data_IF_950261227843
#
_entry.id   IF_950261227843
#
_cell.length_a   1.000
_cell.length_b   1.000
_cell.length_c   1.000
_cell.angle_alpha   90.00
_cell.angle_beta   90.00
_cell.angle_gamma   90.00
#
_symmetry.space_group_name_H-M   'P 1'
#
loop_
_entity.id
_entity.type
_entity.pdbx_description
1 polymer ?
#
# COMPACT_ATOMS: atom_id res chain seq x y z
N UNK A 1 4.84 -8.11 -5.50
CA UNK A 1 4.49 -7.79 -3.90
C UNK A 1 2.91 -8.94 -4.16
N UNK A 2 2.02 -8.42 -4.42
CA UNK A 2 1.25 -9.19 -4.37
C UNK A 2 0.83 -10.68 -4.87
N UNK A 3 2.25 -10.77 -6.05
CA UNK A 3 2.00 -12.75 -6.16
C UNK A 3 2.57 -13.18 -5.24
N UNK A 4 3.30 -12.93 -4.81
CA UNK A 4 3.89 -13.64 -3.23
C UNK A 4 2.88 -13.54 -2.43
N UNK A 5 2.15 -12.28 -1.91
CA UNK A 5 1.03 -12.06 -0.81
C UNK A 5 0.15 -12.82 -0.92
N UNK A 6 -0.48 -12.72 -2.31
CA UNK A 6 -1.75 -14.02 -2.41
C UNK A 6 -1.17 -15.28 -2.68
N UNK A 7 -0.25 -15.63 -3.08
CA UNK A 7 0.56 -17.07 -2.87
C UNK A 7 0.95 -17.57 -2.31
N UNK A 8 1.31 -17.17 -0.84
CA UNK A 8 1.29 -17.25 0.37
C UNK A 8 0.05 -17.71 1.54
N UNK A 9 -0.88 -16.36 0.75
CA UNK A 9 -2.19 -16.44 1.74
C UNK A 9 -2.84 -17.66 1.28
N UNK A 10 -3.21 -18.15 0.18
CA UNK A 10 -3.83 -19.22 -0.49
C UNK A 10 -2.71 -20.60 -0.19
N UNK A 11 -1.41 -20.30 0.70
CA UNK A 11 -0.99 -22.02 0.86
C UNK A 11 -1.85 -22.45 2.24
N UNK A 12 -2.33 -23.39 1.62
CA UNK A 12 -2.72 -24.39 2.83
C UNK A 12 -2.10 -25.12 3.72
N UNK A 13 -0.61 -24.76 3.90
CA UNK A 13 -0.14 -25.08 4.74
C UNK A 13 0.74 -23.98 5.16
N UNK A 14 0.86 -22.94 5.11
CA UNK A 14 1.35 -22.10 5.90
C UNK A 14 0.18 -21.61 7.22
N UNK A 15 1.05 -21.73 8.50
CA UNK A 15 0.08 -21.60 9.65
C UNK A 15 -0.14 -19.96 9.42
N UNK A 16 0.57 -19.44 9.15
CA UNK A 16 0.37 -17.86 9.70
C UNK A 16 -0.53 -17.17 8.86
N UNK A 17 -0.75 -17.80 7.24
CA UNK A 17 -2.21 -17.53 6.68
C UNK A 17 -3.13 -18.00 7.07
N UNK A 18 -3.49 -19.13 7.69
CA UNK A 18 -4.64 -20.20 8.06
C UNK A 18 -4.72 -18.99 9.42
N UNK A 19 -4.17 -18.77 10.21
CA UNK A 19 -4.50 -18.10 11.56
C UNK A 19 -4.97 -16.62 11.09
N UNK A 20 -4.30 -16.11 10.23
CA UNK A 20 -4.61 -14.79 10.30
C UNK A 20 -6.40 -14.55 9.31
N UNK A 21 -6.61 -15.66 8.38
CA UNK A 21 -7.49 -15.57 7.67
C UNK A 21 -9.06 -15.82 8.29
N UNK A 22 -8.33 -16.75 9.69
CA UNK A 22 -9.22 -16.90 10.70
C UNK A 22 -10.01 -15.47 11.66
N UNK A 23 -9.18 -14.71 10.78
CA UNK A 23 -9.64 -13.83 12.01
C UNK A 23 -9.85 -12.23 11.21
N UNK A 24 -9.70 -12.43 9.82
CA UNK A 24 -9.75 -11.35 8.53
C UNK A 24 -9.71 -11.71 7.59
N UNK A 25 -10.96 -10.77 7.03
CA UNK A 25 -11.58 -11.45 5.31
C UNK A 25 -9.99 -10.61 4.76
N UNK A 26 -9.52 -10.54 3.70
CA UNK A 26 -8.19 -10.15 2.88
C UNK A 26 -8.93 -9.51 1.36
N UNK A 27 -9.19 -8.29 1.61
CA UNK A 27 -9.46 -8.21 -0.51
C UNK A 27 -7.88 -7.35 -1.22
N UNK A 28 -7.59 -7.84 -1.93
CA UNK A 28 -6.97 -7.59 -3.09
C UNK A 28 -7.57 -7.59 -4.44
N UNK A 29 -6.67 -6.19 -4.66
CA UNK A 29 -6.76 -5.47 -6.21
C UNK A 29 -4.82 -5.66 -6.95
N UNK A 30 -5.14 -6.93 -7.87
CA UNK A 30 -3.61 -7.02 -7.63
C UNK A 30 -2.93 -6.17 -8.39
N UNK A 31 -3.87 -5.75 -9.47
CA UNK A 31 -3.62 -3.97 -10.56
C UNK A 31 -4.81 -3.35 -10.56
N UNK A 32 -4.45 -2.25 -9.93
CA UNK A 32 -5.33 -0.66 -10.07
C UNK A 32 -5.31 -0.60 -11.41
N UNK A 33 -4.26 -0.50 -12.09
CA UNK A 33 -3.96 0.27 -13.38
C UNK A 33 -3.76 -0.38 -14.92
N UNK A 34 -4.65 -1.21 -15.11
CA UNK A 34 -4.45 -2.17 -15.76
C UNK A 34 -3.82 -1.77 -17.28
N UNK A 35 -4.60 -1.07 -17.54
CA UNK A 35 -4.39 -0.15 -18.70
C UNK A 35 -2.84 1.04 -18.81
N UNK A 36 -2.59 1.49 -18.26
CA UNK A 36 -1.48 2.16 -17.74
C UNK A 36 -0.10 1.09 -18.13
N UNK A 37 -0.26 0.04 -16.90
CA UNK A 37 0.54 -0.71 -17.47
C UNK A 37 0.76 -1.84 -18.48
N UNK A 38 -0.15 -2.15 -19.37
CA UNK A 38 -0.10 -2.13 -21.05
C UNK A 38 0.37 -1.44 -21.85
N UNK A 39 0.27 -0.47 -21.96
CA UNK A 39 0.60 0.98 -22.60
C UNK A 39 2.06 1.34 -21.37
N UNK A 40 2.59 0.99 -20.93
CA UNK A 40 4.20 0.80 -20.51
C UNK A 40 3.92 2.65 -20.17
N UNK A 41 2.79 3.38 -18.96
CA UNK A 41 3.12 4.09 -18.68
C UNK A 41 3.62 3.83 -17.35
N UNK A 42 4.29 5.10 -16.43
CA UNK A 42 4.64 5.44 -15.30
C UNK A 42 4.15 5.50 -14.04
N UNK A 43 2.76 6.39 -14.32
CA UNK A 43 1.72 6.85 -13.23
C UNK A 43 0.37 7.52 -13.41
N UNK A 44 0.06 7.41 -14.82
CA UNK A 44 -0.94 7.89 -14.95
C UNK A 44 -2.19 6.42 -15.63
N UNK A 45 -3.53 6.15 -15.71
CA UNK A 45 -4.15 5.66 -16.98
C UNK A 45 -4.23 6.06 -18.13
N UNK A 46 -5.22 4.79 -19.28
CA UNK A 46 -5.38 5.27 -20.37
C UNK A 46 -5.65 6.85 -20.62
N UNK A 47 -6.07 7.38 -19.43
CA UNK A 47 -7.18 8.99 -19.46
C UNK A 47 -6.32 9.89 -19.27
N UNK A 48 -5.02 9.49 -18.55
CA UNK A 48 -4.16 10.72 -18.13
C UNK A 48 -3.96 10.89 -16.78
N UNK A 49 -5.24 9.85 -16.15
CA UNK A 49 -5.51 10.25 -15.23
C UNK A 49 -4.54 9.87 -13.86
N UNK A 50 -4.14 10.30 -12.96
CA UNK A 50 -3.11 9.96 -11.71
C UNK A 50 -3.90 9.44 -10.70
N UNK A 51 -4.37 7.90 -10.62
CA UNK A 51 -5.44 7.06 -10.37
C UNK A 51 -5.20 7.82 -8.58
N UNK A 52 -3.86 8.11 -7.89
CA UNK A 52 -3.62 7.64 -6.18
C UNK A 52 -3.87 9.20 -6.38
N UNK A 53 -4.47 10.36 -7.20
CA UNK A 53 -4.75 11.19 -7.06
C UNK A 53 -6.66 11.65 -6.92
N UNK A 54 -7.22 10.82 -7.26
CA UNK A 54 -8.56 10.77 -7.98
C UNK A 54 -9.60 9.86 -6.06
N UNK A 55 -9.00 9.83 -5.18
CA UNK A 55 -9.75 9.00 -4.49
C UNK A 55 -11.02 9.97 -3.68
N UNK A 56 -11.33 11.25 -3.74
CA UNK A 56 -12.49 12.25 -3.43
C UNK A 56 -13.29 12.25 -4.54
N UNK A 57 -13.01 12.20 -5.23
CA UNK A 57 -14.34 12.51 -6.62
C UNK A 57 -13.67 11.30 -7.78
N UNK A 58 -13.56 10.06 -7.78
CA UNK A 58 -13.70 9.41 -8.83
C UNK A 58 -14.64 9.54 -10.02
N UNK A 59 -14.65 9.13 -11.21
CA UNK A 59 -15.10 9.06 -12.06
C UNK A 59 -15.22 8.15 -13.36
N UNK A 60 -16.34 7.34 -13.82
CA UNK A 60 -16.69 6.57 -14.95
C UNK A 60 -15.57 6.77 -15.95
N UNK A 61 -15.96 7.73 -16.27
CA UNK A 61 -14.96 8.94 -16.97
C UNK A 61 -13.98 8.72 -16.92
N UNK A 62 -13.11 8.94 -16.26
CA UNK A 62 -11.69 9.50 -15.92
C UNK A 62 -10.99 8.77 -15.25
N UNK A 63 -11.64 7.94 -14.20
CA UNK A 63 -11.12 7.20 -12.65
C UNK A 63 -11.39 6.14 -11.97
N UNK A 64 -12.32 5.46 -13.71
CA UNK A 64 -13.09 4.24 -13.58
C UNK A 64 -13.14 3.55 -12.47
N UNK A 65 -11.10 2.74 -12.50
CA UNK A 65 -10.91 1.78 -11.61
C UNK A 65 -10.67 2.59 -10.41
N UNK A 66 -10.81 3.98 -9.82
CA UNK A 66 -10.70 3.99 -8.35
C UNK A 66 -12.25 4.18 -8.02
N UNK A 67 -12.88 4.46 -9.41
CA UNK A 67 -14.29 4.42 -8.35
C UNK A 67 -14.81 2.98 -8.53
N UNK A 68 -14.76 2.05 -9.19
CA UNK A 68 -15.06 0.76 -8.62
C UNK A 68 -14.50 0.63 -7.13
N UNK A 69 -13.01 0.64 -7.02
CA UNK A 69 -12.27 0.07 -5.94
C UNK A 69 -13.48 0.86 -4.84
N UNK A 70 -13.41 2.08 -4.88
CA UNK A 70 -13.77 2.36 -3.63
C UNK A 70 -15.58 2.48 -3.16
N UNK A 71 -16.70 1.97 -4.81
CA UNK A 71 -17.60 1.42 -3.83
C UNK A 71 -17.76 0.14 -3.95
N UNK A 72 -16.41 -0.61 -4.04
CA UNK A 72 -16.79 -2.44 -3.42
C UNK A 72 -16.40 -1.69 -2.44
N UNK A 73 -15.10 -1.13 -1.41
CA UNK A 73 -15.39 -0.89 0.09
C UNK A 73 -16.12 -0.49 0.37
N UNK A 74 -17.11 0.51 -0.04
CA UNK A 74 -18.32 0.88 0.59
C UNK A 74 -18.93 0.27 0.64
N UNK A 75 -19.39 -1.05 0.00
CA UNK A 75 -20.48 -2.06 -0.23
C UNK A 75 -20.50 -3.38 0.61
N UNK A 76 -18.80 -3.42 1.07
CA UNK A 76 -18.42 -4.88 1.63
C UNK A 76 -18.27 -4.59 3.50
N UNK A 77 -18.24 -3.20 3.74
CA UNK A 77 -18.02 -3.01 5.36
C UNK A 77 -17.07 -2.51 5.60
N UNK A 78 -16.44 -1.86 6.83
CA UNK A 78 -15.84 -1.19 7.45
C UNK A 78 -14.22 -1.76 6.81
N UNK A 79 -13.21 -1.30 6.48
CA UNK A 79 -11.88 -1.55 6.29
C UNK A 79 -10.76 -1.21 7.48
N UNK A 80 -10.39 -2.12 8.31
CA UNK A 80 -9.99 -2.11 9.45
C UNK A 80 -8.22 -1.45 9.44
N UNK A 81 -7.60 -1.88 7.82
CA UNK A 81 -6.53 -1.73 7.68
C UNK A 81 -6.32 -1.74 5.77
N UNK A 82 -5.43 -0.50 5.57
CA UNK A 82 -5.41 -0.51 4.21
C UNK A 82 -4.05 -0.16 3.98
N UNK A 83 -3.57 -1.16 2.75
CA UNK A 83 -1.88 -1.07 2.63
C UNK A 83 -2.03 -0.77 0.94
N UNK A 84 -1.54 0.20 0.72
CA UNK A 84 -1.32 0.68 -0.57
C UNK A 84 -0.06 0.40 -1.29
N UNK A 85 0.41 -0.35 -2.24
CA UNK A 85 1.63 -0.79 -2.40
C UNK A 85 1.65 -0.40 -4.01
N UNK A 86 3.40 0.23 -3.52
CA UNK A 86 3.85 1.27 -5.25
C UNK A 86 5.55 0.75 -5.11
N UNK A 87 6.19 1.52 -5.74
CA UNK A 87 7.63 1.61 -6.42
C UNK A 87 8.18 2.93 -5.82
N UNK A 88 9.15 3.30 -5.62
CA UNK A 88 9.99 4.56 -5.63
C UNK A 88 11.02 4.73 -6.35
N UNK A 89 10.98 5.80 -7.52
CA UNK A 89 12.15 5.90 -8.47
C UNK A 89 13.32 6.44 -7.71
N UNK A 90 13.26 6.90 -6.22
CA UNK A 90 14.44 8.34 -6.14
C UNK A 90 15.41 7.03 -4.89
N UNK A 91 14.04 6.75 -3.69
CA UNK A 91 14.64 6.21 -2.72
C UNK A 91 15.19 4.32 -2.96
N UNK A 92 16.47 4.25 -2.15
CA UNK A 92 16.97 2.64 -2.66
C UNK A 92 16.79 2.04 -1.25
N UNK A 93 15.53 2.11 -0.85
CA UNK A 93 15.00 1.33 0.36
C UNK A 93 13.37 0.62 0.28
N UNK A 94 13.18 0.05 0.76
CA UNK A 94 11.68 -0.55 1.46
C UNK A 94 11.21 0.59 2.65
N UNK A 95 9.73 0.91 2.55
CA UNK A 95 9.38 1.60 3.49
C UNK A 95 8.14 2.01 3.76
N UNK A 96 7.49 2.34 4.43
CA UNK A 96 6.29 2.88 4.64
C UNK A 96 5.63 4.06 4.48
N UNK A 97 5.25 4.86 4.04
CA UNK A 97 4.78 6.54 4.59
C UNK A 97 3.59 6.12 5.09
N UNK A 98 3.32 6.78 6.26
CA UNK A 98 2.15 6.41 7.53
C UNK A 98 0.86 6.80 7.04
N UNK A 99 0.46 6.58 8.08
CA UNK A 99 -0.98 7.74 8.23
C UNK A 99 -0.93 9.05 8.90
N UNK A 100 -0.09 9.19 9.16
CA UNK A 100 0.48 10.50 9.99
C UNK A 100 -0.40 11.95 9.22
N UNK A 101 -1.11 13.02 9.99
CA UNK A 101 -1.78 14.01 9.11
C UNK A 101 -2.59 13.89 8.23
N UNK A 102 -3.16 12.23 8.21
CA UNK A 102 -4.79 11.96 8.26
C UNK A 102 -5.71 12.93 9.02
N UNK A 103 -7.21 13.19 8.84
CA UNK A 103 -8.07 13.56 9.47
C UNK A 103 -8.49 12.76 10.51
N UNK A 104 -8.67 12.73 11.87
CA UNK A 104 -9.11 11.56 13.04
C UNK A 104 -7.79 10.71 13.20
N UNK A 105 -6.31 11.22 13.15
CA UNK A 105 -4.95 10.72 13.46
C UNK A 105 -5.44 10.73 15.23
N UNK A 106 -4.66 9.57 15.88
CA UNK A 106 -4.55 9.53 17.25
C UNK A 106 -3.95 8.53 17.54
N UNK A 107 -3.88 8.34 18.85
CA UNK A 107 -2.65 7.79 19.92
C UNK A 107 -3.03 5.65 19.26
N UNK A 108 -4.25 5.44 18.81
CA UNK A 108 -4.51 3.96 18.45
C UNK A 108 -3.96 3.69 17.10
N UNK A 109 -4.38 4.95 15.99
CA UNK A 109 -3.87 4.36 14.84
C UNK A 109 -2.80 4.81 14.76
N UNK A 110 -1.79 5.49 15.48
CA UNK A 110 -0.51 5.70 15.84
C UNK A 110 0.08 4.21 16.24
N UNK A 111 -0.39 3.60 17.31
CA UNK A 111 -0.18 2.66 18.08
C UNK A 111 -0.31 1.49 17.08
N UNK A 112 -1.19 1.27 16.50
CA UNK A 112 -1.35 0.02 15.11
C UNK A 112 -0.42 0.31 14.67
N UNK A 113 -0.50 1.54 13.41
CA UNK A 113 0.96 1.40 12.28
C UNK A 113 2.74 0.96 13.00
N UNK A 114 2.55 1.74 14.39
CA UNK A 114 3.93 1.17 14.88
C UNK A 114 4.05 -0.04 15.17
N UNK A 115 3.17 -1.11 15.38
CA UNK A 115 3.12 -2.23 15.50
C UNK A 115 3.11 -3.14 14.32
N UNK A 116 2.81 -2.45 13.18
CA UNK A 116 2.67 -3.14 12.04
C UNK A 116 4.01 -3.17 11.30
N UNK A 117 4.62 -1.74 11.51
CA UNK A 117 5.80 -1.69 10.93
C UNK A 117 6.93 -2.51 11.78
N UNK A 118 6.51 -2.68 13.30
CA UNK A 118 7.31 -3.56 13.88
C UNK A 118 7.49 -5.03 13.38
N UNK A 119 6.59 -5.46 13.18
CA UNK A 119 5.86 -6.65 12.69
C UNK A 119 6.67 -7.11 11.60
N UNK A 120 6.66 -5.80 10.65
CA UNK A 120 7.01 -5.82 9.20
C UNK A 120 8.19 -6.14 9.09
N UNK A 121 9.19 -5.21 9.77
CA UNK A 121 10.42 -5.15 10.22
C UNK A 121 10.99 -6.94 10.62
N UNK A 122 10.13 -7.09 11.53
CA UNK A 122 10.61 -8.82 11.96
C UNK A 122 11.10 -9.90 10.74
N UNK A 123 9.54 -9.48 9.92
CA UNK A 123 9.55 -10.80 9.02
C UNK A 123 10.03 -10.56 7.72
N UNK A 124 10.11 -9.26 7.49
CA UNK A 124 11.10 -9.23 6.39
C UNK A 124 12.11 -8.26 6.39
N UNK A 125 13.54 -8.55 6.26
CA UNK A 125 15.02 -7.82 6.69
C UNK A 125 15.71 -6.85 5.83
N UNK A 126 14.49 -6.90 4.23
CA UNK A 126 14.49 -5.59 3.55
C UNK A 126 13.55 -4.76 4.01
N UNK A 127 12.89 -4.91 4.63
CA UNK A 127 12.11 -3.63 5.11
C UNK A 127 13.11 -2.54 6.57
N UNK A 128 12.91 -1.47 6.62
CA UNK A 128 13.14 -0.41 7.49
C UNK A 128 12.11 0.33 7.77
N UNK A 129 12.69 0.71 9.47
CA UNK A 129 12.04 1.83 10.09
C UNK A 129 12.46 3.32 9.99
N UNK A 130 13.78 3.20 9.49
CA UNK A 130 14.57 4.10 10.26
C UNK A 130 14.19 5.65 9.08
N UNK A 131 14.29 5.41 7.93
CA UNK A 131 14.46 6.30 6.88
C UNK A 131 12.95 5.67 5.96
N UNK A 132 12.21 6.86 5.60
CA UNK A 132 12.64 8.49 5.44
C UNK A 132 11.81 9.11 6.02
N UNK A 133 12.58 9.66 7.56
CA UNK A 133 11.85 10.80 8.30
C UNK A 133 11.83 12.44 7.81
N UNK A 134 12.17 11.97 6.22
CA UNK A 134 12.03 13.10 5.23
C UNK A 134 11.06 13.24 4.35
N UNK A 135 10.09 11.74 4.08
CA UNK A 135 9.09 11.99 3.73
C UNK A 135 8.25 12.07 4.48
N UNK A 136 7.91 13.34 4.58
CA UNK A 136 7.13 14.06 6.01
C UNK A 136 5.77 13.41 6.14
N UNK A 137 5.29 13.66 7.26
CA UNK A 137 4.15 13.46 7.48
C UNK A 137 3.13 13.80 6.16
N UNK A 138 1.86 13.28 5.80
CA UNK A 138 1.20 13.74 5.03
C UNK A 138 0.47 15.34 5.55
N UNK A 139 0.47 16.61 4.99
CA UNK A 139 0.39 17.73 5.69
C UNK A 139 -0.95 17.43 6.29
N UNK A 140 -1.54 18.02 7.52
CA UNK A 140 -2.46 18.05 8.57
C UNK A 140 -3.88 18.52 7.30
N UNK A 141 -4.84 17.24 7.51
CA UNK A 141 -5.62 17.28 6.72
C UNK A 141 -5.76 17.06 5.39
N UNK A 142 -4.49 16.32 4.72
CA UNK A 142 -4.45 15.43 3.75
C UNK A 142 -5.41 14.43 3.68
N UNK A 143 -6.18 14.59 2.35
CA UNK A 143 -7.07 13.19 1.85
C UNK A 143 -7.20 13.64 0.74
N UNK A 144 -5.74 13.36 0.03
CA UNK A 144 -5.48 13.31 -1.52
C UNK A 144 -5.57 11.74 -1.41
N UNK A 145 -4.83 11.15 -1.26
CA UNK A 145 -4.40 9.75 -2.16
C UNK A 145 -5.24 8.93 -0.86
N UNK A 146 -4.97 7.40 -1.45
CA UNK A 146 -5.83 5.81 -1.22
C UNK A 146 -5.55 6.05 0.19
N UNK A 147 -4.54 6.11 0.48
CA UNK A 147 -4.33 5.46 2.35
C UNK A 147 -5.02 6.55 3.36
N UNK A 148 -4.95 7.94 2.76
CA UNK A 148 -5.97 9.42 3.64
C UNK A 148 -7.20 9.06 3.14
N UNK A 149 -7.58 9.07 2.78
CA UNK A 149 -9.02 8.80 1.82
C UNK A 149 -9.65 7.60 2.24
N UNK A 150 -9.21 6.43 2.21
CA UNK A 150 -9.44 5.26 2.99
C UNK A 150 -9.85 5.37 4.51
N UNK A 151 -8.51 5.73 5.53
CA UNK A 151 -8.53 6.02 6.62
C UNK A 151 -8.81 7.12 7.67
N UNK A 152 -9.45 8.37 6.54
CA UNK A 152 -10.29 9.27 6.85
C UNK A 152 -12.19 8.62 6.65
N UNK A 153 -12.45 7.49 5.71
CA UNK A 153 -13.71 7.16 5.31
C UNK A 153 -14.12 6.18 6.43
N UNK A 154 -13.30 5.37 6.72
CA UNK A 154 -13.12 4.46 7.64
C UNK A 154 -12.91 4.18 9.42
N UNK A 155 -11.97 5.42 9.83
CA UNK A 155 -11.50 5.23 10.51
C UNK A 155 -10.35 4.52 10.84
N UNK A 156 -9.76 3.62 10.09
CA UNK A 156 -8.97 2.87 9.90
C UNK A 156 -7.25 3.42 9.68
N UNK A 157 -6.14 2.73 9.75
CA UNK A 157 -4.56 2.64 9.29
C UNK A 157 -4.78 2.57 7.99
N UNK A 158 -4.59 3.48 7.50
CA UNK A 158 -3.43 3.49 5.53
C UNK A 158 -2.13 3.86 5.30
N UNK A 159 -1.67 2.44 5.20
CA UNK A 159 0.17 3.03 4.54
C UNK A 159 -0.08 2.86 3.34
N UNK A 160 1.12 3.53 2.89
CA UNK A 160 1.90 3.44 1.95
C UNK A 160 2.90 2.28 1.72
N UNK A 161 3.22 1.32 1.37
CA UNK A 161 4.51 0.26 1.57
C UNK A 161 5.32 0.67 -0.08
N UNK A 162 6.30 1.46 -0.15
CA UNK A 162 7.46 1.77 -0.98
C UNK A 162 8.16 0.54 -1.36
N UNK A 163 9.03 0.17 -2.29
CA UNK A 163 9.57 -0.70 -2.79
C UNK A 163 11.03 -0.08 -3.52
N UNK A 164 11.90 0.14 -3.68
CA UNK A 164 13.00 0.77 -4.71
C UNK A 164 13.13 0.03 -5.98
N UNK A 165 12.97 1.08 -6.93
CA UNK A 165 13.23 0.64 -8.43
C UNK A 165 14.71 0.32 -8.72
N UNK A 166 15.62 0.82 -7.48
CA UNK A 166 17.27 0.47 -8.02
C UNK A 166 17.39 -0.40 -7.38
N UNK A 167 17.34 -0.53 -5.92
CA UNK A 167 18.20 -1.79 -5.30
C UNK A 167 17.95 -1.01 -3.48
N UNK A 168 17.48 -2.56 -2.65
CA UNK A 168 17.79 -1.81 -0.91
C UNK A 168 19.26 -1.82 -0.93
N UNK A 169 19.97 -0.67 -0.35
CA UNK A 169 21.52 -0.62 0.09
C UNK A 169 21.71 -1.01 0.89
N UNK A 170 21.01 -1.77 1.74
CA UNK A 170 21.28 -2.14 3.24
C UNK A 170 21.72 -3.69 2.89
N UNK A 171 20.90 -4.36 1.94
CA UNK A 171 20.86 -5.52 1.23
C UNK A 171 21.16 -6.00 0.10
N UNK A 172 22.14 -5.37 -0.62
CA UNK A 172 22.45 -4.66 -1.93
C UNK A 172 22.99 -6.56 -3.00
N UNK A 173 21.94 -6.42 -3.88
CA UNK A 173 22.34 -7.32 -4.59
C UNK A 173 22.75 -7.01 -5.99
N UNK A 174 23.44 -7.92 -6.77
CA UNK A 174 24.34 -7.88 -7.88
C UNK A 174 23.11 -7.72 -9.02
N UNK A 175 21.90 -7.72 -9.10
CA UNK A 175 20.63 -7.49 -9.89
C UNK A 175 19.87 -6.54 -9.32
N UNK A 176 20.27 -5.52 -8.63
CA UNK A 176 18.81 -4.68 -7.36
C UNK A 176 18.13 -5.16 -7.16
N UNK A 177 17.17 -4.56 -6.70
CA UNK A 177 15.56 -4.97 -6.68
C UNK A 177 15.27 -5.85 -7.57
N UNK A 178 14.65 -7.14 -7.39
CA UNK A 178 14.27 -7.54 -8.22
C UNK A 178 12.38 -8.25 -7.84
N UNK A 179 11.45 -9.00 -8.87
CA UNK A 179 10.30 -9.41 -8.71
C UNK A 179 10.19 -10.61 -7.75
N UNK A 180 11.50 -11.28 -7.51
CA UNK A 180 11.79 -12.36 -6.20
C UNK A 180 11.84 -12.04 -5.17
N UNK A 181 12.31 -10.65 -5.01
CA UNK A 181 12.49 -9.95 -3.58
C UNK A 181 11.30 -9.32 -3.43
N UNK A 182 10.76 -8.94 -4.61
CA UNK A 182 9.22 -8.34 -4.34
C UNK A 182 8.32 -9.07 -3.93
N UNK A 183 8.30 -10.55 -4.30
CA UNK A 183 7.45 -11.66 -3.34
C UNK A 183 7.96 -11.73 -1.86
N UNK A 184 9.03 -12.12 -1.52
CA UNK A 184 9.38 -12.57 0.01
C UNK A 184 9.03 -11.95 1.20
#
# INVERSE_FOLDING_TARGET
WMEGFVGRLLDPEDAVAKKALRRAVVRVVPCVNPDGAARGYLRVNASGANLNREWETPSLERSPEVYHVRNAMDATGPVDLMLDVHGDEAEPYCFIVGGEGTPGWDDRRAGVQSEFKRAYARACPDFQCVFPLEYGSAPAGNVVTAKTQVSARFDCVGMTLEMPFKDNVQLAGENGWTAKRSEA
#
